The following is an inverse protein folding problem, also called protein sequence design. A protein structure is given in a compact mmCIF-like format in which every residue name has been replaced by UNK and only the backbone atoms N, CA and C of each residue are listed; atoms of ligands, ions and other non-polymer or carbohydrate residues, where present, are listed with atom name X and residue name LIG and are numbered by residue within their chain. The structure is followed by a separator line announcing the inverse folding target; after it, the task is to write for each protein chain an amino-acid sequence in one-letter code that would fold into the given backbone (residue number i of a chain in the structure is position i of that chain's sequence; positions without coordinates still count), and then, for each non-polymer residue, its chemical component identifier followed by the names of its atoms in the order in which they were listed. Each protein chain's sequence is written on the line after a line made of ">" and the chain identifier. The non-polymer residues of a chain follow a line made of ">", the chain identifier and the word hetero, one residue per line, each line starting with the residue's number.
data_IF_625516707585
#
_entry.id   IF_625516707585
#
_cell.length_a   1.000
_cell.length_b   1.000
_cell.length_c   1.000
_cell.angle_alpha   90.00
_cell.angle_beta   90.00
_cell.angle_gamma   90.00
#
_symmetry.space_group_name_H-M   'P 1'
#
loop_
_entity.id
_entity.type
_entity.pdbx_description
1 polymer ?
#
# COMPACT_ATOMS: atom_id res chain seq x y z
N UNK A 1 -22.66 -14.50 14.36
CA UNK A 1 -23.39 -13.99 13.25
C UNK A 1 -22.30 -13.94 11.99
N UNK A 2 -21.14 -13.36 12.37
CA UNK A 2 -19.81 -13.31 11.39
C UNK A 2 -19.77 -15.00 10.89
N UNK A 3 -19.13 -15.43 12.41
CA UNK A 3 -18.41 -17.28 11.79
C UNK A 3 -19.52 -18.03 11.30
N UNK A 4 -20.74 -17.78 11.91
CA UNK A 4 -22.23 -18.55 11.08
C UNK A 4 -21.94 -18.13 9.27
N UNK A 5 -21.58 -17.47 9.15
CA UNK A 5 -21.69 -16.97 7.73
C UNK A 5 -20.72 -17.21 6.62
N UNK A 6 -19.38 -17.95 7.59
CA UNK A 6 -18.20 -17.84 6.85
C UNK A 6 -16.83 -16.95 6.71
N UNK A 7 -17.47 -15.29 6.94
CA UNK A 7 -17.28 -13.83 6.68
C UNK A 7 -16.04 -13.94 7.95
N UNK A 8 -15.00 -13.44 7.43
CA UNK A 8 -13.57 -13.13 8.26
C UNK A 8 -14.04 -11.46 7.99
N UNK A 9 -13.64 -10.58 9.21
CA UNK A 9 -13.37 -8.94 9.03
C UNK A 9 -12.40 -8.94 8.36
N UNK A 10 -11.28 -9.61 8.03
CA UNK A 10 -10.25 -9.04 7.06
C UNK A 10 -11.06 -9.05 5.49
N UNK A 11 -12.20 -10.39 5.19
CA UNK A 11 -12.80 -10.53 3.73
C UNK A 11 -13.61 -9.26 3.49
N UNK A 12 -14.56 -8.81 4.88
CA UNK A 12 -15.28 -7.60 4.76
C UNK A 12 -14.79 -6.47 4.61
N UNK A 13 -13.86 -6.22 5.05
CA UNK A 13 -12.98 -5.28 5.34
C UNK A 13 -12.22 -4.54 4.43
N UNK A 14 -10.88 -5.65 3.50
CA UNK A 14 -10.49 -5.20 2.54
C UNK A 14 -10.80 -5.88 1.27
N UNK A 15 -11.78 -6.35 1.18
CA UNK A 15 -12.36 -7.03 -0.18
C UNK A 15 -13.84 -6.40 -0.67
N UNK A 16 -14.33 -6.37 0.48
CA UNK A 16 -15.56 -4.99 -0.28
C UNK A 16 -15.29 -3.65 -0.30
N UNK A 17 -14.41 -2.88 -0.32
CA UNK A 17 -14.10 -1.39 -0.38
C UNK A 17 -12.71 -1.24 -0.65
N UNK A 18 -12.61 -0.36 -1.55
CA UNK A 18 -11.13 -0.15 -2.30
C UNK A 18 -10.93 0.88 -1.41
N UNK A 19 -11.54 1.63 -0.68
CA UNK A 19 -11.04 2.95 0.03
C UNK A 19 -12.03 3.21 1.15
N UNK A 20 -11.56 3.38 2.53
CA UNK A 20 -12.52 3.83 3.36
C UNK A 20 -11.78 5.30 3.96
N UNK A 21 -12.65 6.41 4.01
CA UNK A 21 -12.55 7.52 4.64
C UNK A 21 -13.70 7.75 5.67
N UNK A 22 -13.13 7.93 7.22
CA UNK A 22 -13.54 8.22 8.28
C UNK A 22 -13.51 9.55 8.47
N UNK A 23 -14.84 10.33 8.21
CA UNK A 23 -15.21 11.65 9.13
C UNK A 23 -15.17 11.52 10.40
N UNK A 24 -14.66 11.82 11.20
CA UNK A 24 -14.26 12.61 12.61
C UNK A 24 -15.60 13.18 13.06
N UNK A 25 -16.03 12.92 13.68
CA UNK A 25 -17.67 13.23 14.52
C UNK A 25 -17.08 15.03 15.01
N UNK A 26 -18.11 15.44 14.57
CA UNK A 26 -17.78 17.00 14.90
C UNK A 26 -17.89 17.24 16.36
N UNK A 27 -18.58 16.48 17.38
CA UNK A 27 -17.88 16.26 19.14
C UNK A 27 -16.52 16.20 19.23
N UNK A 28 -15.96 15.36 18.86
CA UNK A 28 -14.46 15.73 18.96
C UNK A 28 -13.62 16.49 18.03
N UNK A 29 -12.65 17.79 18.60
CA UNK A 29 -12.32 18.79 18.16
C UNK A 29 -13.52 19.95 17.44
N UNK A 30 -14.45 20.00 17.31
CA UNK A 30 -15.71 20.93 16.85
C UNK A 30 -16.41 20.59 17.66
N UNK A 31 -16.65 20.94 19.15
CA UNK A 31 -18.10 20.61 20.01
C UNK A 31 -19.17 21.57 19.58
N UNK A 32 -19.00 22.73 19.33
CA UNK A 32 -19.11 23.91 19.00
C UNK A 32 -20.48 23.98 18.19
N UNK A 33 -20.44 22.94 16.87
CA UNK A 33 -20.64 22.54 15.64
C UNK A 33 -21.54 21.29 16.05
N UNK A 34 -21.21 20.90 17.13
CA UNK A 34 -22.19 19.01 17.48
C UNK A 34 -23.18 19.80 18.44
N UNK A 35 -24.53 19.31 18.02
CA UNK A 35 -25.75 19.48 18.53
C UNK A 35 -27.02 19.13 17.62
N UNK A 36 -28.12 19.37 18.38
CA UNK A 36 -29.61 18.29 18.10
C UNK A 36 -30.40 19.36 17.59
N UNK A 37 -29.90 21.02 17.40
CA UNK A 37 -30.66 21.82 16.21
C UNK A 37 -30.96 21.84 14.69
N UNK A 38 -30.13 20.98 14.30
CA UNK A 38 -29.66 20.44 12.94
C UNK A 38 -29.95 18.68 12.71
N UNK A 39 -30.17 18.36 13.83
CA UNK A 39 -30.55 16.38 13.62
C UNK A 39 -31.42 15.95 14.86
N UNK A 40 -33.34 15.93 14.58
CA UNK A 40 -33.84 15.43 15.78
C UNK A 40 -33.83 13.70 15.64
N UNK A 41 -32.55 13.10 15.03
CA UNK A 41 -32.66 11.79 15.62
C UNK A 41 -31.46 11.31 15.79
N UNK A 42 -30.68 12.61 16.93
CA UNK A 42 -29.48 12.26 17.57
C UNK A 42 -29.65 12.33 18.70
N UNK A 43 -29.70 11.07 19.50
CA UNK A 43 -29.57 10.74 20.92
C UNK A 43 -28.68 10.33 21.35
N UNK A 44 -26.72 10.34 21.53
CA UNK A 44 -25.73 10.69 22.08
C UNK A 44 -25.51 11.84 22.17
N UNK A 45 -24.95 11.90 23.72
CA UNK A 45 -24.28 12.91 24.51
C UNK A 45 -23.04 13.42 23.47
N UNK A 46 -22.36 14.73 23.12
CA UNK A 46 -20.99 15.00 22.72
C UNK A 46 -19.93 13.72 23.17
N UNK A 47 -19.93 13.35 24.82
CA UNK A 47 -19.24 11.78 24.80
C UNK A 47 -19.30 10.89 24.00
N UNK A 48 -20.44 10.76 24.15
CA UNK A 48 -20.84 9.19 23.52
C UNK A 48 -20.15 9.28 22.33
N UNK A 49 -20.58 10.19 21.48
CA UNK A 49 -20.58 10.42 19.91
C UNK A 49 -19.01 10.26 19.54
N UNK A 50 -18.17 10.90 20.50
CA UNK A 50 -17.00 10.58 20.72
C UNK A 50 -16.62 9.20 20.31
N UNK A 51 -17.30 8.53 21.74
CA UNK A 51 -16.54 7.12 22.13
C UNK A 51 -17.23 5.93 20.80
N UNK A 52 -18.63 6.24 19.79
CA UNK A 52 -18.72 5.88 19.29
C UNK A 52 -18.18 5.84 18.26
N UNK A 53 -17.63 7.19 17.21
CA UNK A 53 -16.73 7.42 16.88
C UNK A 53 -15.67 6.69 16.43
N UNK A 54 -14.67 6.91 17.97
CA UNK A 54 -13.39 5.93 17.87
C UNK A 54 -13.28 4.44 17.89
N UNK A 55 -14.19 4.00 18.33
CA UNK A 55 -15.12 2.54 17.94
C UNK A 55 -15.23 2.04 16.58
N UNK A 56 -16.26 3.15 16.26
CA UNK A 56 -16.49 2.99 14.32
C UNK A 56 -15.22 3.10 13.71
N UNK A 57 -14.05 3.61 14.33
CA UNK A 57 -13.17 3.75 13.10
C UNK A 57 -11.79 2.74 13.82
N UNK A 58 -12.22 1.98 14.47
CA UNK A 58 -11.32 0.87 15.15
C UNK A 58 -11.47 -0.49 14.26
N UNK A 59 -13.12 -0.30 13.85
CA UNK A 59 -13.71 -1.32 13.19
C UNK A 59 -13.00 -1.30 11.53
N UNK A 60 -12.39 -0.61 11.32
CA UNK A 60 -11.55 -0.28 9.88
C UNK A 60 -10.05 0.02 9.71
N UNK A 61 -9.69 -0.41 10.79
CA UNK A 61 -7.90 -0.57 11.31
C UNK A 61 -7.56 -1.91 10.11
N UNK A 62 -6.71 -2.16 9.29
CA UNK A 62 -6.07 -2.75 8.94
C UNK A 62 -6.46 -2.90 7.41
N UNK A 63 -7.11 -1.89 7.28
CA UNK A 63 -7.70 -1.70 5.69
C UNK A 63 -6.63 -0.62 5.04
N UNK A 64 -6.20 -1.39 4.25
CA UNK A 64 -5.09 -0.80 3.08
C UNK A 64 -5.17 0.60 2.64
N UNK A 65 -6.02 1.58 2.11
CA UNK A 65 -6.38 2.66 2.14
C UNK A 65 -7.93 3.29 2.96
N UNK A 66 -7.93 3.08 4.73
CA UNK A 66 -8.25 4.12 5.46
C UNK A 66 -7.86 5.21 5.50
N UNK A 67 -8.57 6.36 5.52
CA UNK A 67 -8.12 7.46 5.87
C UNK A 67 -8.68 8.24 6.91
N UNK A 68 -8.25 9.08 7.71
CA UNK A 68 -9.09 9.82 8.75
C UNK A 68 -9.38 11.18 8.50
N UNK A 69 -10.50 11.62 8.43
CA UNK A 69 -10.14 13.52 8.12
C UNK A 69 -10.98 13.80 9.50
N UNK A 70 -10.28 14.77 10.36
CA UNK A 70 -10.27 15.62 11.31
C UNK A 70 -11.14 16.19 11.83
N UNK A 71 -11.43 17.07 12.83
CA UNK A 71 -12.27 18.57 12.41
C UNK A 71 -11.13 19.69 12.91
N UNK A 72 -9.78 19.27 12.31
CA UNK A 72 -8.98 20.46 12.55
C UNK A 72 -8.55 21.04 11.52
N UNK A 73 -7.77 22.18 11.39
CA UNK A 73 -7.60 23.16 10.11
C UNK A 73 -7.95 24.27 10.21
N UNK A 74 -9.05 24.56 10.86
CA UNK A 74 -9.81 25.88 10.56
C UNK A 74 -10.89 25.68 9.26
N UNK A 75 -11.51 26.70 8.72
CA UNK A 75 -12.16 26.75 8.22
C UNK A 75 -13.68 25.99 7.87
N UNK A 76 -14.10 25.37 9.29
CA UNK A 76 -15.12 24.54 9.18
C UNK A 76 -15.12 23.16 8.50
N UNK A 77 -16.79 23.16 8.66
CA UNK A 77 -17.08 22.33 7.52
C UNK A 77 -16.74 21.93 6.05
N UNK A 78 -17.02 23.30 5.52
CA UNK A 78 -16.55 23.69 3.90
C UNK A 78 -14.83 22.83 3.35
N UNK A 79 -14.05 23.32 4.91
CA UNK A 79 -12.84 23.11 4.66
C UNK A 79 -12.33 21.70 4.73
N UNK A 80 -13.64 20.76 5.89
CA UNK A 80 -13.23 19.80 6.04
C UNK A 80 -14.06 18.92 4.57
N UNK A 81 -14.52 19.07 3.91
CA UNK A 81 -14.98 18.52 2.85
C UNK A 81 -13.85 18.94 1.89
N UNK A 82 -13.53 19.69 1.47
CA UNK A 82 -12.72 20.06 0.72
C UNK A 82 -11.31 18.83 0.83
N UNK A 83 -10.85 18.83 2.23
CA UNK A 83 -9.84 17.53 2.47
C UNK A 83 -10.57 15.80 2.15
N UNK A 84 -11.66 15.90 2.53
CA UNK A 84 -12.39 14.41 2.03
C UNK A 84 -12.17 14.30 0.48
N UNK A 85 -12.27 15.66 -0.27
CA UNK A 85 -12.46 15.76 -2.18
C UNK A 85 -10.94 15.42 -2.05
N UNK A 86 -9.72 15.92 -1.94
CA UNK A 86 -8.41 15.57 -1.95
C UNK A 86 -8.04 13.93 -1.72
N UNK A 87 -8.80 13.52 -0.60
CA UNK A 87 -8.83 12.17 -0.42
C UNK A 87 -8.82 11.42 -1.49
N UNK A 88 -10.12 11.41 -1.32
CA UNK A 88 -11.01 10.64 -2.66
C UNK A 88 -10.26 10.61 -4.30
N UNK A 89 -10.26 12.03 -4.32
CA UNK A 89 -9.04 12.16 -5.62
C UNK A 89 -7.87 11.27 -5.64
N UNK A 90 -7.28 11.40 -4.30
CA UNK A 90 -5.92 10.79 -4.48
C UNK A 90 -5.95 9.28 -4.22
N UNK A 91 -7.51 8.58 -3.99
CA UNK A 91 -7.59 7.12 -3.99
C UNK A 91 -7.53 7.02 -5.15
N UNK A 92 -8.66 7.56 -6.21
CA UNK A 92 -9.16 6.99 -7.56
C UNK A 92 -8.04 7.54 -8.64
N UNK A 93 -6.28 8.68 -8.00
CA UNK A 93 -5.22 8.83 -9.19
C UNK A 93 -6.12 9.85 -9.58
N UNK A 94 -6.80 10.61 -9.90
CA UNK A 94 -7.21 12.04 -9.78
C UNK A 94 -6.31 13.09 -9.36
N UNK A 95 -5.45 13.91 -10.03
CA UNK A 95 -4.51 14.71 -9.82
C UNK A 95 -5.38 15.78 -9.28
N UNK A 96 -6.09 16.15 -7.97
CA UNK A 96 -6.35 17.24 -7.48
C UNK A 96 -6.37 17.28 -6.26
N UNK A 97 -5.29 16.96 -5.69
CA UNK A 97 -4.70 17.06 -3.71
C UNK A 97 -3.49 16.45 -3.85
N UNK A 98 -2.64 17.11 -3.28
CA UNK A 98 -1.20 16.48 -3.11
C UNK A 98 -1.33 15.89 -1.89
N UNK A 99 -2.28 14.71 -1.34
CA UNK A 99 -1.57 14.18 -0.43
C UNK A 99 -0.54 13.01 -0.15
N UNK A 100 0.11 13.82 0.91
CA UNK A 100 1.40 13.36 0.81
C UNK A 100 1.66 11.87 2.07
N UNK A 101 2.49 11.03 1.62
CA UNK A 101 2.52 9.86 2.45
C UNK A 101 3.92 10.14 2.97
N UNK A 102 4.06 10.28 4.24
CA UNK A 102 5.32 10.05 4.97
C UNK A 102 5.74 9.02 5.55
N UNK A 103 7.13 9.15 5.51
CA UNK A 103 7.72 7.78 5.67
C UNK A 103 9.05 8.37 6.59
N UNK A 104 8.92 7.09 7.91
CA UNK A 104 10.00 7.05 8.94
C UNK A 104 10.62 6.16 9.15
N UNK A 105 12.48 5.79 9.06
CA UNK A 105 13.12 4.82 10.01
C UNK A 105 12.59 4.93 11.79
N UNK A 106 12.13 3.10 11.99
CA UNK A 106 11.75 3.17 13.44
C UNK A 106 12.99 2.32 13.74
N UNK A 107 14.21 2.86 14.61
CA UNK A 107 14.95 2.11 15.51
C UNK A 107 15.02 1.01 15.89
N UNK A 108 13.86 1.22 16.90
CA UNK A 108 13.46 0.34 17.96
C UNK A 108 11.75 0.37 18.32
N UNK A 109 11.46 -0.86 18.32
CA UNK A 109 10.06 -0.76 19.30
C UNK A 109 10.39 -0.20 21.17
N UNK A 110 9.46 0.05 21.62
CA UNK A 110 9.32 0.05 22.87
C UNK A 110 8.84 -0.91 23.71
N UNK A 111 9.39 -1.05 24.89
CA UNK A 111 9.05 -1.87 25.66
C UNK A 111 7.64 -3.40 25.74
N UNK A 112 6.74 -2.70 25.47
CA UNK A 112 5.60 -2.77 24.96
C UNK A 112 5.45 -3.52 23.67
N UNK A 113 5.30 -4.93 23.10
CA UNK A 113 5.29 -5.54 21.69
C UNK A 113 3.67 -5.00 21.37
N UNK A 114 3.96 -4.47 20.21
CA UNK A 114 3.03 -3.64 19.36
C UNK A 114 1.78 -4.54 19.28
N UNK A 115 2.11 -5.93 18.76
CA UNK A 115 1.17 -7.04 18.89
C UNK A 115 0.15 -7.30 19.69
N UNK A 116 0.59 -6.93 21.16
CA UNK A 116 -0.11 -7.03 22.13
C UNK A 116 -1.11 -6.09 22.78
N UNK A 117 -0.87 -4.62 21.85
CA UNK A 117 -1.85 -3.62 22.12
C UNK A 117 -3.18 -3.64 21.39
N UNK A 118 -4.20 -3.52 22.08
CA UNK A 118 -5.56 -3.42 21.70
C UNK A 118 -5.97 -2.24 20.76
N UNK A 119 -6.75 -2.68 19.57
CA UNK A 119 -6.95 -1.87 18.07
C UNK A 119 -5.61 -1.89 17.38
N UNK A 120 -4.97 -2.69 17.20
CA UNK A 120 -3.53 -2.98 16.57
C UNK A 120 -4.10 -4.24 15.72
N UNK A 121 -3.70 -4.10 14.27
CA UNK A 121 -3.78 -5.28 13.50
C UNK A 121 -3.07 -5.63 12.56
N UNK A 122 -2.57 -6.74 12.78
CA UNK A 122 -1.21 -7.26 11.89
C UNK A 122 -1.80 -7.98 10.73
N UNK A 123 -0.69 -8.44 9.81
CA UNK A 123 -0.79 -8.67 8.42
C UNK A 123 0.31 -9.25 8.05
N UNK A 124 0.60 -10.30 7.39
CA UNK A 124 1.66 -10.92 6.84
C UNK A 124 1.89 -10.31 5.11
N UNK A 125 2.40 -9.65 4.50
CA UNK A 125 2.86 -8.81 3.42
C UNK A 125 3.65 -9.71 2.64
N UNK A 126 3.96 -10.50 1.36
CA UNK A 126 4.93 -10.75 0.43
C UNK A 126 4.64 -9.86 -0.67
N UNK A 127 5.59 -8.96 -1.14
CA UNK A 127 5.76 -7.98 -2.41
C UNK A 127 7.24 -8.98 -3.22
N UNK A 128 6.23 -9.52 -4.41
CA UNK A 128 7.25 -9.82 -5.54
C UNK A 128 7.16 -8.93 -6.46
N UNK A 129 8.43 -8.30 -7.72
CA UNK A 129 8.40 -7.76 -8.53
C UNK A 129 8.69 -8.61 -9.88
N UNK A 130 8.06 -8.58 -10.39
CA UNK A 130 8.10 -9.02 -11.88
C UNK A 130 9.28 -8.53 -12.86
N UNK A 131 9.26 -9.28 -13.60
CA UNK A 131 10.50 -8.95 -15.28
C UNK A 131 9.78 -7.91 -15.69
N UNK A 132 10.13 -6.71 -16.17
CA UNK A 132 9.52 -5.35 -17.05
C UNK A 132 10.45 -5.39 -18.09
N UNK A 133 9.74 -5.88 -19.22
CA UNK A 133 9.85 -5.68 -20.52
C UNK A 133 10.97 -4.42 -20.68
N UNK A 134 12.04 -4.08 -21.30
CA UNK A 134 12.71 -3.10 -21.95
C UNK A 134 11.87 -2.44 -22.73
N UNK A 135 12.10 -1.07 -22.39
CA UNK A 135 11.44 0.24 -22.29
C UNK A 135 10.94 0.02 -24.11
N UNK A 136 10.46 -0.02 -24.74
CA UNK A 136 9.71 -0.54 -26.55
C UNK A 136 9.34 -1.73 -26.72
N UNK A 137 9.19 -2.75 -25.65
CA UNK A 137 8.65 -4.50 -26.28
C UNK A 137 6.98 -3.64 -25.88
N UNK A 138 6.56 -3.05 -25.13
CA UNK A 138 4.98 -2.68 -24.80
C UNK A 138 4.28 -2.00 -26.03
N UNK A 139 4.56 -1.02 -26.55
CA UNK A 139 4.04 0.00 -27.35
C UNK A 139 3.86 -0.75 -28.24
N UNK A 140 4.15 -2.23 -29.01
CA UNK A 140 4.06 -3.13 -30.34
C UNK A 140 2.69 -4.10 -28.99
N UNK A 141 2.72 -4.43 -28.52
CA UNK A 141 1.56 -5.49 -27.79
C UNK A 141 0.18 -4.61 -27.11
N UNK A 142 0.22 -2.93 -26.78
CA UNK A 142 -0.94 -2.39 -26.69
C UNK A 142 -1.27 -2.53 -27.80
N UNK A 143 -0.64 -1.08 -29.03
CA UNK A 143 -0.74 -1.00 -30.19
C UNK A 143 -1.64 -2.05 -30.99
N UNK A 144 -0.66 -3.79 -31.12
CA UNK A 144 -1.78 -4.86 -31.94
C UNK A 144 -3.08 -5.09 -30.88
N UNK A 145 -3.24 -5.65 -29.44
CA UNK A 145 -4.38 -5.36 -28.86
C UNK A 145 -5.59 -4.40 -29.70
N UNK A 146 -5.42 -3.10 -30.01
CA UNK A 146 -5.94 -2.26 -30.44
C UNK A 146 -6.18 -2.00 -31.59
N UNK A 147 -5.59 -2.70 -32.20
CA UNK A 147 -5.67 -2.78 -33.79
C UNK A 147 -6.77 -3.50 -34.18
N UNK A 148 -8.48 -3.39 -34.14
CA UNK A 148 -9.10 -4.24 -35.07
C UNK A 148 -8.74 -4.40 -36.64
N UNK A 149 -9.36 -4.88 -36.82
CA UNK A 149 -9.29 -5.30 -38.61
C UNK A 149 -8.77 -4.70 -39.59
N UNK A 150 -7.97 -4.70 -40.23
CA UNK A 150 -7.99 -3.75 -41.14
C UNK A 150 -9.30 -3.30 -42.10
N UNK A 151 -9.79 -1.76 -41.84
CA UNK A 151 -10.25 -1.73 -43.60
C UNK A 151 -9.36 -1.16 -44.55
N UNK A 152 -9.53 -1.31 -45.52
CA UNK A 152 -9.10 -1.29 -46.69
C UNK A 152 -8.41 0.53 -47.36
N UNK A 153 -7.31 0.79 -47.82
CA UNK A 153 -7.23 1.57 -48.43
C UNK A 153 -6.37 2.85 -47.97
N UNK A 154 -5.10 2.93 -49.00
CA UNK A 154 -4.70 4.54 -48.80
C UNK A 154 -2.95 4.47 -48.73
N UNK A 155 -2.63 4.37 -49.98
CA UNK A 155 -1.16 4.79 -50.33
C UNK A 155 -0.59 6.24 -49.64
N UNK A 156 0.34 6.50 -49.04
CA UNK A 156 1.23 7.56 -48.38
C UNK A 156 2.65 7.66 -47.23
N UNK A 157 3.05 7.59 -48.83
CA UNK A 157 4.80 7.69 -48.26
C UNK A 157 5.90 7.95 -47.14
N UNK A 158 6.93 7.02 -47.19
CA UNK A 158 7.89 7.00 -45.78
C UNK A 158 8.37 8.11 -45.60
N UNK A 159 8.39 8.75 -44.55
CA UNK A 159 9.29 9.59 -43.66
C UNK A 159 10.19 9.33 -42.91
N UNK A 160 10.98 8.60 -43.18
CA UNK A 160 12.24 8.12 -42.10
C UNK A 160 13.14 9.69 -41.54
N UNK A 161 12.33 9.42 -39.81
CA UNK A 161 12.40 10.56 -39.00
C UNK A 161 13.68 9.76 -37.83
N UNK A 162 14.96 9.90 -37.89
CA UNK A 162 16.47 10.00 -37.04
C UNK A 162 15.26 9.72 -35.42
N UNK A 163 15.72 9.01 -34.86
CA UNK A 163 15.49 9.40 -33.18
C UNK A 163 15.75 10.29 -32.46
N UNK A 164 14.71 10.60 -31.47
CA UNK A 164 15.18 11.81 -30.41
C UNK A 164 15.55 11.16 -29.38
N UNK A 165 16.57 11.21 -28.69
CA UNK A 165 16.78 10.17 -27.22
C UNK A 165 15.51 10.14 -26.49
N UNK A 166 15.62 8.84 -25.70
CA UNK A 166 14.29 8.94 -25.12
C UNK A 166 14.94 9.44 -23.56
N UNK A 167 14.03 10.62 -22.77
CA UNK A 167 14.47 11.32 -22.02
C UNK A 167 14.63 10.10 -20.65
N UNK A 168 15.33 10.84 -19.63
CA UNK A 168 16.16 10.31 -18.95
C UNK A 168 14.44 9.62 -17.20
N UNK A 169 13.83 9.06 -18.06
CA UNK A 169 12.72 8.63 -16.95
C UNK A 169 12.98 6.91 -16.61
N UNK A 170 13.04 6.65 -14.94
CA UNK A 170 13.16 5.18 -14.39
C UNK A 170 12.63 4.37 -14.69
N UNK A 171 12.99 2.86 -15.26
CA UNK A 171 12.51 2.00 -15.71
C UNK A 171 10.66 2.00 -15.37
N UNK A 172 10.02 1.77 -15.90
CA UNK A 172 8.40 0.57 -15.05
C UNK A 172 8.73 -0.01 -14.10
N UNK A 173 7.71 -0.26 -13.02
CA UNK A 173 8.24 -1.20 -12.20
C UNK A 173 6.41 -1.81 -12.32
N UNK A 174 6.71 -3.53 -12.29
CA UNK A 174 5.48 -4.16 -11.68
C UNK A 174 5.77 -5.27 -10.89
N UNK A 175 4.53 -5.52 -10.39
CA UNK A 175 4.68 -6.18 -8.90
C UNK A 175 3.66 -6.70 -8.76
N UNK A 176 3.61 -7.88 -8.37
CA UNK A 176 2.47 -8.95 -7.37
C UNK A 176 2.78 -8.74 -5.95
N UNK A 177 1.61 -8.24 -5.06
CA UNK A 177 1.21 -8.37 -3.66
C UNK A 177 0.65 -9.28 -3.16
N UNK A 178 1.05 -10.29 -2.04
CA UNK A 178 0.02 -11.13 -0.92
C UNK A 178 -0.14 -10.58 -0.02
N UNK A 179 -0.73 -10.40 0.02
CA UNK A 179 -0.99 -9.77 1.86
C UNK A 179 -2.67 -10.40 2.61
N UNK A 180 -2.21 -10.98 3.85
CA UNK A 180 -2.86 -11.23 4.76
C UNK A 180 -2.83 -11.63 5.94
N UNK A 181 -3.42 -12.43 6.41
CA UNK A 181 -3.87 -12.85 8.54
C UNK A 181 -4.14 -14.20 7.78
N UNK A 182 -3.83 -15.10 9.21
CA UNK A 182 -4.65 -16.67 9.71
C UNK A 182 -5.52 -17.49 8.32
N UNK A 183 -4.87 -17.26 7.37
CA UNK A 183 -5.14 -18.25 5.93
C UNK A 183 -6.00 -17.54 4.79
N UNK A 184 -6.33 -15.92 5.48
CA UNK A 184 -7.04 -15.21 4.66
C UNK A 184 -5.85 -14.40 3.71
N UNK A 185 -6.20 -14.70 2.63
CA UNK A 185 -4.85 -13.80 1.35
C UNK A 185 -6.31 -12.52 0.52
N UNK A 186 -5.55 -11.81 0.22
CA UNK A 186 -5.78 -11.03 -0.86
C UNK A 186 -4.42 -10.61 -1.71
N UNK A 187 -4.54 -10.87 -2.89
CA UNK A 187 -4.18 -10.50 -4.00
C UNK A 187 -3.98 -8.74 -4.95
N UNK A 188 -2.74 -8.30 -4.77
CA UNK A 188 -2.46 -7.11 -5.69
C UNK A 188 -1.57 -6.86 -6.83
N UNK A 189 -2.16 -6.97 -8.29
CA UNK A 189 -0.95 -6.38 -9.26
C UNK A 189 -1.08 -4.98 -9.47
N UNK A 190 0.06 -4.50 -9.17
CA UNK A 190 0.57 -3.31 -9.52
C UNK A 190 1.23 -2.80 -10.93
N UNK A 191 1.39 -2.07 -11.28
CA UNK A 191 2.40 -1.32 -12.56
C UNK A 191 2.41 0.30 -12.11
N UNK A 192 3.36 0.28 -12.23
CA UNK A 192 4.16 2.15 -11.64
C UNK A 192 4.94 2.10 -12.97
N UNK A 193 4.17 3.10 -13.52
CA UNK A 193 4.95 4.01 -15.15
C UNK A 193 5.54 5.52 -14.63
N UNK A 194 6.41 5.70 -15.21
CA UNK A 194 6.63 7.13 -15.00
C UNK A 194 6.06 7.80 -16.18
N UNK A 195 5.22 9.34 -16.09
CA UNK A 195 4.44 10.51 -16.80
C UNK A 195 5.50 11.04 -17.15
N UNK A 196 5.73 10.79 -18.77
CA UNK A 196 6.43 11.79 -19.30
C UNK A 196 6.43 13.45 -19.51
N UNK A 197 5.36 13.57 -19.07
CA UNK A 197 4.54 14.63 -18.80
C UNK A 197 5.12 15.65 -17.76
N UNK A 198 5.33 14.83 -16.55
CA UNK A 198 5.39 15.16 -15.40
C UNK A 198 7.10 14.85 -15.07
N UNK A 199 7.53 15.74 -14.53
CA UNK A 199 9.42 15.52 -14.13
C UNK A 199 8.85 15.50 -12.54
N UNK A 200 9.71 14.86 -11.76
CA UNK A 200 9.35 15.03 -10.05
C UNK A 200 8.92 13.66 -9.15
N UNK A 201 8.45 14.09 -7.85
CA UNK A 201 7.56 12.50 -7.12
C UNK A 201 6.12 12.23 -7.80
N UNK A 202 6.23 13.55 -8.40
CA UNK A 202 4.36 13.52 -9.13
C UNK A 202 4.34 12.77 -10.60
N UNK A 203 5.50 12.10 -11.00
CA UNK A 203 5.86 11.57 -12.47
C UNK A 203 5.60 10.19 -12.48
N UNK A 204 4.78 10.14 -11.70
CA UNK A 204 4.47 8.00 -11.61
C UNK A 204 3.04 8.14 -11.75
N UNK A 205 2.50 7.55 -12.33
CA UNK A 205 1.38 6.45 -12.65
C UNK A 205 1.15 5.33 -11.41
N UNK A 206 0.53 4.85 -11.21
CA UNK A 206 0.14 3.60 -10.61
C UNK A 206 -1.05 3.42 -10.77
N UNK A 207 -1.00 1.99 -11.33
CA UNK A 207 -2.41 1.27 -11.46
C UNK A 207 -2.48 0.15 -10.28
N UNK A 208 -3.41 -0.26 -9.81
CA UNK A 208 -3.30 -1.34 -8.88
C UNK A 208 -5.07 -2.24 -9.27
N UNK A 209 -4.69 -3.53 -9.22
CA UNK A 209 -6.19 -4.42 -9.72
C UNK A 209 -5.80 -5.78 -8.77
N UNK A 210 -7.04 -5.72 -8.21
CA UNK A 210 -7.09 -6.76 -7.32
C UNK A 210 -7.09 -8.37 -8.27
N UNK A 211 -6.45 -9.22 -7.65
CA UNK A 211 -6.30 -10.84 -8.95
C UNK A 211 -6.75 -11.88 -8.27
N UNK A 212 -7.31 -12.78 -8.40
CA UNK A 212 -7.54 -14.04 -8.14
C UNK A 212 -6.15 -15.20 -7.72
N UNK A 213 -6.21 -16.18 -6.94
CA UNK A 213 -5.07 -16.62 -6.64
C UNK A 213 -4.11 -17.46 -7.92
N UNK A 214 -4.99 -17.99 -8.73
CA UNK A 214 -4.60 -18.59 -9.99
C UNK A 214 -3.75 -17.40 -10.94
N UNK A 215 -4.50 -15.77 -11.06
CA UNK A 215 -3.57 -14.98 -11.45
C UNK A 215 -2.48 -14.45 -11.00
N UNK A 216 -2.48 -14.69 -9.53
CA UNK A 216 -1.41 -14.33 -8.72
C UNK A 216 -0.18 -15.36 -9.22
N UNK A 217 -0.41 -16.67 -8.81
CA UNK A 217 0.52 -17.64 -9.37
C UNK A 217 1.08 -17.67 -10.85
N UNK A 218 0.20 -16.96 -11.82
CA UNK A 218 0.83 -16.75 -13.33
C UNK A 218 1.78 -16.15 -12.84
N UNK A 219 1.32 -14.92 -12.42
CA UNK A 219 2.37 -13.41 -12.45
C UNK A 219 3.85 -13.91 -11.88
N UNK A 220 3.76 -14.72 -10.46
CA UNK A 220 4.67 -14.76 -9.78
C UNK A 220 5.44 -16.08 -10.78
N UNK A 221 4.90 -16.42 -11.72
CA UNK A 221 5.93 -17.15 -12.81
C UNK A 221 6.98 -16.31 -13.69
N UNK A 222 6.47 -14.67 -13.75
CA UNK A 222 6.83 -13.55 -14.28
C UNK A 222 7.62 -13.24 -12.91
N UNK A 223 8.55 -13.83 -11.86
CA UNK A 223 9.65 -13.06 -10.77
C UNK A 223 10.47 -12.57 -11.55
N UNK A 224 10.79 -11.11 -10.92
CA UNK A 224 12.72 -10.70 -11.76
C UNK A 224 13.42 -11.43 -11.00
N UNK A 225 14.38 -12.52 -11.24
CA UNK A 225 15.59 -12.81 -10.53
C UNK A 225 16.76 -12.28 -10.22
N UNK A 226 16.60 -10.51 -10.75
CA UNK A 226 17.38 -9.91 -10.12
C UNK A 226 17.46 -8.96 -8.62
N UNK A 227 15.75 -9.76 -8.04
CA UNK A 227 15.16 -9.49 -6.81
C UNK A 227 15.04 -10.81 -6.08
N UNK A 228 14.75 -10.31 -4.67
CA UNK A 228 14.13 -11.37 -3.71
C UNK A 228 12.50 -10.75 -3.70
N UNK A 229 11.67 -11.28 -3.61
CA UNK A 229 10.57 -11.35 -2.71
C UNK A 229 10.77 -10.58 -1.23
N UNK A 230 9.94 -9.83 -1.34
CA UNK A 230 10.22 -8.84 0.55
C UNK A 230 9.26 -9.37 0.73
N UNK A 231 9.18 -9.73 2.00
CA UNK A 231 8.54 -10.41 3.29
C UNK A 231 8.26 -9.16 4.76
N UNK A 232 7.10 -8.81 4.62
CA UNK A 232 6.87 -7.90 5.61
C UNK A 232 6.04 -8.30 6.66
N UNK A 233 6.51 -7.92 8.00
CA UNK A 233 5.04 -8.04 8.94
C UNK A 233 4.39 -6.80 9.30
N UNK A 234 2.55 -6.72 8.77
CA UNK A 234 2.20 -5.63 8.80
C UNK A 234 1.92 -4.76 9.89
N UNK A 235 1.89 -3.99 10.65
CA UNK A 235 0.98 -3.39 11.75
C UNK A 235 0.16 -2.41 11.49
N UNK A 236 -1.12 -2.23 11.68
CA UNK A 236 -1.71 -0.91 11.24
C UNK A 236 -2.40 -0.47 12.71
N UNK A 237 -2.46 0.35 12.88
CA UNK A 237 -3.17 1.04 14.30
C UNK A 237 -3.64 2.60 14.13
N UNK A 238 -4.48 3.30 15.06
CA UNK A 238 -4.50 4.54 15.28
C UNK A 238 -4.27 4.92 16.20
N UNK A 239 -3.23 6.16 16.12
CA UNK A 239 -2.63 7.04 17.30
C UNK A 239 -3.17 8.36 16.87
N UNK A 240 -3.39 8.67 18.16
CA UNK A 240 -4.49 10.66 18.00
C UNK A 240 -5.12 10.27 16.40
N UNK A 241 -5.09 11.22 16.13
CA UNK A 241 -5.79 11.50 15.01
C UNK A 241 -5.57 10.73 13.47
N UNK A 242 -4.30 10.17 13.45
CA UNK A 242 -3.61 9.44 12.53
C UNK A 242 -3.29 7.80 12.14
N UNK A 243 -3.80 7.43 11.17
CA UNK A 243 -3.76 5.99 10.69
C UNK A 243 -2.35 5.58 10.47
N UNK A 244 -1.31 4.79 10.98
CA UNK A 244 -0.15 4.16 11.50
C UNK A 244 -0.30 2.85 10.27
N UNK A 245 0.93 2.60 9.55
CA UNK A 245 1.29 1.65 9.09
C UNK A 245 2.65 1.20 9.57
N UNK A 246 3.29 0.50 10.11
CA UNK A 246 4.71 -0.31 10.89
C UNK A 246 4.67 -1.38 9.86
N UNK A 247 6.04 -1.44 9.06
CA UNK A 247 6.21 -2.71 8.47
C UNK A 247 7.65 -3.21 9.12
N UNK A 248 7.30 -4.07 9.30
CA UNK A 248 8.91 -4.75 9.76
C UNK A 248 9.24 -5.78 9.00
N UNK A 249 10.45 -5.22 7.67
CA UNK A 249 10.88 -5.95 7.23
C UNK A 249 12.06 -7.42 7.14
N UNK A 250 11.42 -8.05 6.72
CA UNK A 250 12.74 -8.87 6.57
C UNK A 250 13.91 -8.67 6.30
N UNK A 251 14.88 -9.27 7.12
CA UNK A 251 16.67 -8.47 6.48
C UNK A 251 17.04 -10.66 6.57
N UNK A 252 18.26 -10.94 6.18
CA UNK A 252 18.67 -11.97 5.55
C UNK A 252 20.00 -12.19 6.95
N UNK A 253 20.28 -13.60 7.46
CA UNK A 253 20.76 -14.17 7.74
C UNK A 253 20.25 -14.01 9.27
N UNK A 254 18.97 -13.56 9.74
CA UNK A 254 18.47 -13.43 11.09
C UNK A 254 18.45 -12.01 11.55
N UNK A 255 19.18 -11.11 10.72
CA UNK A 255 19.62 -9.29 11.13
C UNK A 255 18.09 -8.99 11.62
N UNK A 256 18.41 -8.42 12.12
CA UNK A 256 16.98 -7.47 13.08
C UNK A 256 16.15 -6.56 11.79
N UNK A 257 15.10 -6.80 11.78
CA UNK A 257 14.11 -6.26 10.62
C UNK A 257 14.51 -4.75 10.49
N UNK A 258 14.34 -4.33 9.30
CA UNK A 258 14.34 -2.83 8.89
C UNK A 258 12.76 -2.48 8.93
N UNK A 259 12.53 -1.64 9.95
CA UNK A 259 11.20 -1.19 10.40
C UNK A 259 10.87 0.18 9.83
N UNK A 260 9.68 0.10 9.14
CA UNK A 260 9.52 1.79 8.49
C UNK A 260 8.09 1.86 8.96
N UNK A 261 7.85 3.08 9.40
CA UNK A 261 6.36 3.57 10.05
C UNK A 261 5.97 4.82 8.46
N UNK A 262 4.30 4.45 8.41
CA UNK A 262 4.36 5.37 7.57
C UNK A 262 2.42 5.61 8.00
N UNK A 263 2.08 6.87 7.47
CA UNK A 263 1.07 7.53 7.55
C UNK A 263 0.63 8.88 6.27
N UNK A 264 -0.32 8.77 6.17
CA UNK A 264 -1.48 9.93 5.09
C UNK A 264 -1.06 11.49 6.00
N UNK A 265 -0.76 12.40 5.20
CA UNK A 265 -0.86 13.69 5.78
C UNK A 265 -1.49 14.79 4.44
N UNK A 266 -2.43 15.41 4.60
CA UNK A 266 -3.19 16.32 4.11
C UNK A 266 -1.97 17.32 3.09
N UNK A 267 -1.61 17.56 3.45
CA UNK A 267 -0.14 18.42 3.37
C UNK A 267 1.21 18.50 3.85
N UNK A 268 2.02 18.35 2.94
CA UNK A 268 3.75 18.53 3.63
C UNK A 268 4.20 19.67 4.49
N UNK A 269 4.58 18.93 5.48
CA UNK A 269 5.10 19.95 6.83
C UNK A 269 4.08 19.89 7.32
N UNK A 270 2.88 19.42 7.57
CA UNK A 270 1.68 19.08 8.69
C UNK A 270 2.19 19.07 9.60
N UNK A 271 1.93 19.59 10.89
CA UNK A 271 2.16 18.75 12.07
C UNK A 271 2.01 17.29 12.47
N UNK A 272 2.59 16.50 12.42
CA UNK A 272 2.80 15.11 13.03
C UNK A 272 2.80 14.16 14.31
N UNK A 273 1.61 14.08 15.44
CA UNK A 273 1.99 13.06 16.61
C UNK A 273 2.70 12.23 16.23
N UNK A 274 3.65 11.72 16.65
CA UNK A 274 4.16 10.37 16.41
C UNK A 274 4.34 9.88 17.43
N UNK A 275 3.89 8.09 17.46
CA UNK A 275 3.40 7.69 18.44
C UNK A 275 4.92 7.32 19.32
N UNK A 276 4.64 7.65 20.95
CA UNK A 276 5.84 8.07 22.08
C UNK A 276 6.59 6.98 21.99
N UNK A 277 6.19 5.41 21.95
CA UNK A 277 6.30 4.17 22.18
C UNK A 277 6.97 3.67 20.96
N UNK A 278 7.40 4.39 20.02
CA UNK A 278 8.28 4.16 18.65
C UNK A 278 9.75 4.98 19.22
N UNK A 279 10.77 4.31 19.09
CA UNK A 279 12.15 4.71 18.95
C UNK A 279 11.97 5.68 17.53
N UNK A 280 11.93 6.82 17.27
CA UNK A 280 11.80 7.48 15.40
C UNK A 280 13.57 7.51 15.24
N UNK A 281 13.88 7.62 14.48
CA UNK A 281 15.09 7.63 14.24
C UNK A 281 15.43 9.59 13.15
N UNK A 282 14.73 9.01 11.91
CA UNK A 282 14.34 10.21 10.64
C UNK A 282 13.32 10.15 10.41
N UNK A 283 12.66 10.82 9.43
CA UNK A 283 11.86 11.21 8.11
C UNK A 283 12.93 10.46 6.93
N UNK A 284 12.39 9.44 6.47
CA UNK A 284 12.94 8.86 5.01
C UNK A 284 12.25 8.59 3.87
N UNK A 285 11.10 9.91 3.70
CA UNK A 285 10.37 9.89 2.66
C UNK A 285 10.64 10.32 1.75
N UNK A 286 10.16 9.45 0.67
CA UNK A 286 11.12 9.91 -0.79
C UNK A 286 12.46 9.31 -0.85
N UNK A 287 12.63 8.80 0.67
CA UNK A 287 14.59 8.20 -0.43
C UNK A 287 14.37 6.36 -0.94
N UNK A 288 15.27 6.75 -1.83
CA UNK A 288 15.36 5.01 -2.98
C UNK A 288 15.37 4.29 -2.03
N UNK A 289 16.66 4.29 -0.75
CA UNK A 289 17.08 2.94 -0.21
C UNK A 289 16.20 2.51 0.49
N UNK A 290 15.00 3.18 1.30
CA UNK A 290 13.96 2.92 1.61
C UNK A 290 12.76 2.29 0.58
N UNK A 291 12.82 2.19 0.22
CA UNK A 291 11.76 2.11 -1.10
C UNK A 291 11.95 0.13 -1.19
N UNK A 292 10.15 -0.30 -1.55
CA UNK A 292 10.47 -2.07 -1.55
C UNK A 292 10.93 -1.73 -3.28
N UNK A 293 10.69 -1.57 -4.08
CA UNK A 293 11.67 -1.97 -5.07
C UNK A 293 13.20 -1.60 -4.77
N UNK A 294 14.10 -1.26 -4.22
CA UNK A 294 15.35 -1.03 -4.05
C UNK A 294 15.80 -2.22 -3.20
N UNK A 295 14.89 -2.41 -1.66
CA UNK A 295 15.14 -3.30 -0.81
C UNK A 295 14.87 -4.54 -1.57
N UNK A 296 13.99 -4.80 -2.52
CA UNK A 296 13.95 -5.96 -2.85
C UNK A 296 15.47 -6.53 -3.65
N UNK A 297 16.06 -5.50 -4.56
CA UNK A 297 17.27 -5.53 -5.28
C UNK A 297 18.38 -5.60 -4.08
N UNK A 298 18.69 -5.06 -3.23
CA UNK A 298 19.72 -4.66 -1.86
C UNK A 298 19.61 -6.88 -1.92
N UNK A 299 18.43 -7.32 -1.40
CA UNK A 299 18.13 -8.23 -0.97
C UNK A 299 18.50 -9.57 -1.38
N UNK A 300 18.38 -9.14 -3.00
CA UNK A 300 18.56 -10.34 -3.75
C UNK A 300 20.32 -10.25 -4.35
N UNK A 301 21.16 -9.17 -3.97
CA UNK A 301 22.72 -9.24 -4.02
C UNK A 301 23.32 -10.09 -3.09
N UNK A 302 22.86 -10.08 -1.84
CA UNK A 302 23.44 -10.76 -0.55
C UNK A 302 22.73 -12.33 -1.03
N UNK A 303 22.07 -12.89 -2.14
CA UNK A 303 22.35 -14.69 -2.29
C UNK A 303 23.82 -14.83 -3.12
N UNK A 304 24.83 -14.25 -3.10
CA UNK A 304 25.97 -14.69 -3.69
C UNK A 304 27.06 -15.24 -2.11
N UNK A 305 26.78 -15.43 -1.33
CA UNK A 305 27.34 -16.33 -0.39
C UNK A 305 27.25 -17.14 0.19
N UNK A 306 25.94 -17.33 0.05
CA UNK A 306 25.26 -18.97 0.72
C UNK A 306 24.79 -19.82 0.21
N UNK A 307 24.97 -20.96 -0.19
CA UNK A 307 24.06 -21.97 -0.78
C UNK A 307 24.02 -22.75 0.53
N UNK A 308 22.74 -22.99 1.01
CA UNK A 308 21.89 -24.13 1.69
C UNK A 308 21.62 -23.86 3.07
N UNK A 309 20.75 -23.67 3.45
CA UNK A 309 19.63 -24.37 4.57
C UNK A 309 18.27 -24.02 4.16
N UNK A 310 17.10 -25.35 4.41
CA UNK A 310 16.08 -24.99 4.12
C UNK A 310 15.34 -24.54 5.87
N UNK A 311 14.59 -23.48 5.58
CA UNK A 311 13.72 -23.27 7.21
C UNK A 311 13.13 -24.52 7.61
N UNK A 312 13.74 -24.47 8.64
CA UNK A 312 12.75 -25.68 9.65
C UNK A 312 12.11 -25.04 10.51
N UNK A 313 10.60 -24.58 10.19
CA UNK A 313 9.98 -24.15 11.32
C UNK A 313 9.75 -24.82 12.70
N UNK A 314 9.41 -24.18 13.49
CA UNK A 314 9.07 -24.89 15.10
C UNK A 314 7.91 -25.06 14.55
N UNK A 315 7.10 -26.47 14.99
CA UNK A 315 5.49 -26.44 16.04
C UNK A 315 4.58 -27.33 14.87
N UNK A 316 4.84 -28.53 14.40
CA UNK A 316 3.61 -29.36 14.10
C UNK A 316 2.58 -28.93 13.44
N UNK A 317 2.17 -29.11 12.16
CA UNK A 317 0.60 -28.80 12.03
C UNK A 317 0.62 -29.16 10.23
N UNK A 318 0.27 -30.45 9.43
CA UNK A 318 0.23 -30.58 8.22
C UNK A 318 -0.45 -29.75 7.21
N UNK A 319 0.22 -29.50 6.16
CA UNK A 319 -0.16 -29.39 5.14
C UNK A 319 0.53 -28.60 4.14
N UNK A 320 1.57 -29.84 2.87
CA UNK A 320 2.38 -30.29 2.81
C UNK A 320 1.85 -29.52 1.04
N UNK A 321 2.13 -28.48 0.54
CA UNK A 321 2.56 -28.07 -0.70
C UNK A 321 3.60 -27.94 -1.26
N UNK A 322 4.53 -28.70 -1.54
CA UNK A 322 5.67 -28.60 -1.70
C UNK A 322 6.22 -27.62 -2.97
N UNK A 323 6.95 -26.30 -2.74
CA UNK A 323 7.28 -25.65 -4.24
C UNK A 323 8.18 -26.80 -4.80
N UNK A 324 7.78 -27.10 -6.15
CA UNK A 324 8.26 -27.64 -7.12
C UNK A 324 9.95 -26.57 -7.41
N UNK A 325 11.09 -26.97 -7.18
CA UNK A 325 12.27 -26.57 -7.60
C UNK A 325 12.38 -27.57 -9.36
N UNK A 326 12.40 -25.91 -9.78
CA UNK A 326 12.63 -26.74 -11.03
C UNK A 326 13.95 -26.56 -11.68
N UNK A 327 15.06 -27.70 -11.26
CA UNK A 327 16.21 -27.53 -11.65
C UNK A 327 16.35 -28.19 -12.89
N UNK A 328 17.41 -26.82 -13.66
CA UNK A 328 18.28 -27.05 -14.66
C UNK A 328 19.18 -28.26 -14.93
N UNK A 329 18.84 -28.90 -15.52
CA UNK A 329 20.04 -30.27 -16.66
C UNK A 329 19.37 -31.09 -17.65
N UNK A 330 19.21 -30.61 -18.96
CA UNK A 330 20.52 -31.02 -19.88
C UNK A 330 20.31 -30.09 -20.90
#
# INVERSE_FOLDING_TARGET
>A
MMEAGGWSTAALRDGRYDGVVHLVTAADGAAAAYGCATNASRVETPAQAVTLDAKLRSCWVGHPALRVVDNAGGGGFAAKMERVYGVVCGMVGVPASATCRRKFLVLREGGVALSAMAGVADFEVVQTFLVTPPAGAVGAAAAAAAAGDPVDGGDGDAGSVRGTGAPAGGAWQESVRQRGRDGYYTFVHKVRRPVAARAGPDGWEELKRAVGNRDYLSLLARADPSRRSVRIRRRCFLYRRSYYVLDAIEQPDGQAPLLLLRTHVEAAGEPLELPPWLHIGREVTGEPPYTVYELSRRLGRERRLFAGRPFKGLGTGRSRVDLLDLGTSV
#
